data_IF_020848294185
#
_entry.id   IF_020848294185
#
_cell.length_a   1.000
_cell.length_b   1.000
_cell.length_c   1.000
_cell.angle_alpha   90.00
_cell.angle_beta   90.00
_cell.angle_gamma   90.00
#
_symmetry.space_group_name_H-M   'P 1'
#
loop_
_entity.id
_entity.type
_entity.pdbx_description
1 polymer ?
#
# COMPACT_ATOMS: atom_id res chain seq x y z
N UNK A 1 -5.01 -13.93 -21.66
CA UNK A 1 -5.87 -12.73 -21.44
C UNK A 1 -7.30 -12.77 -20.98
N UNK A 2 -8.26 -13.46 -21.99
CA UNK A 2 -9.64 -13.39 -21.81
C UNK A 2 -9.80 -14.41 -20.63
N UNK A 3 -9.25 -15.12 -20.12
CA UNK A 3 -9.32 -16.36 -19.20
C UNK A 3 -9.47 -14.87 -17.63
N UNK A 4 -8.42 -14.22 -17.58
CA UNK A 4 -8.39 -13.13 -16.33
C UNK A 4 -8.69 -11.96 -15.94
N UNK A 5 -9.59 -11.31 -17.41
CA UNK A 5 -9.91 -9.94 -17.78
C UNK A 5 -11.18 -9.88 -17.72
N UNK A 6 -11.88 -9.09 -16.54
CA UNK A 6 -13.84 -9.65 -16.41
C UNK A 6 -14.29 -8.68 -17.08
N UNK A 7 -13.28 -7.61 -18.29
CA UNK A 7 -13.83 -6.68 -18.54
C UNK A 7 -13.07 -7.21 -20.35
N UNK A 8 -14.26 -6.42 -21.27
CA UNK A 8 -13.76 -6.37 -23.17
C UNK A 8 -12.32 -6.10 -23.23
N UNK A 9 -11.50 -6.73 -24.13
CA UNK A 9 -10.30 -6.27 -24.47
C UNK A 9 -10.17 -5.09 -25.24
N UNK A 10 -11.30 -4.52 -25.55
CA UNK A 10 -11.42 -3.39 -26.07
C UNK A 10 -11.16 -2.27 -25.56
N UNK A 11 -11.71 -2.15 -23.94
CA UNK A 11 -11.87 -0.96 -23.26
C UNK A 11 -10.66 -1.20 -21.89
N UNK A 12 -9.55 -1.94 -22.27
CA UNK A 12 -8.12 -2.20 -21.82
C UNK A 12 -7.56 -1.90 -22.49
N UNK A 13 -6.07 -1.39 -22.02
CA UNK A 13 -4.61 -1.55 -22.49
C UNK A 13 -4.04 -2.42 -20.89
N UNK A 14 -3.08 -3.35 -22.18
CA UNK A 14 -2.67 -4.00 -21.29
C UNK A 14 -1.13 -3.96 -21.07
N UNK A 15 -0.40 -4.30 -20.07
CA UNK A 15 1.33 -3.76 -19.73
C UNK A 15 1.36 -5.32 -19.01
N UNK A 16 2.67 -5.97 -19.18
CA UNK A 16 3.13 -6.67 -18.59
C UNK A 16 4.63 -6.74 -18.40
N UNK A 17 4.89 -7.34 -17.48
CA UNK A 17 6.99 -7.65 -16.81
C UNK A 17 6.81 -8.92 -16.75
N UNK A 18 8.09 -9.14 -17.32
CA UNK A 18 8.56 -10.69 -17.01
C UNK A 18 9.02 -10.68 -15.68
N UNK A 19 8.93 -11.79 -15.02
CA UNK A 19 9.53 -11.72 -13.32
C UNK A 19 10.66 -12.31 -13.73
N UNK A 20 11.61 -11.64 -13.10
CA UNK A 20 12.94 -12.62 -13.21
C UNK A 20 13.18 -13.81 -12.65
N UNK A 21 14.15 -14.90 -13.31
CA UNK A 21 13.81 -16.15 -12.64
C UNK A 21 14.04 -16.53 -11.46
N UNK A 22 15.50 -15.77 -10.55
CA UNK A 22 15.62 -15.64 -9.37
C UNK A 22 14.23 -15.30 -8.73
N UNK A 23 13.63 -14.23 -8.82
CA UNK A 23 12.48 -13.66 -7.84
C UNK A 23 11.53 -14.66 -8.59
N UNK A 24 10.90 -15.58 -9.57
CA UNK A 24 10.31 -16.44 -9.58
C UNK A 24 10.09 -17.42 -9.10
N UNK A 25 11.72 -18.27 -8.57
CA UNK A 25 12.19 -18.73 -7.51
C UNK A 25 11.27 -18.77 -6.25
N UNK A 26 11.01 -17.78 -5.77
CA UNK A 26 10.20 -17.45 -4.49
C UNK A 26 8.99 -17.53 -4.46
N UNK A 27 8.21 -17.44 -5.55
CA UNK A 27 6.59 -17.21 -5.68
C UNK A 27 6.34 -18.44 -5.18
N UNK A 28 5.11 -18.89 -4.52
CA UNK A 28 4.58 -19.99 -4.03
C UNK A 28 3.74 -20.65 -5.23
N UNK A 29 3.91 -20.50 -6.55
CA UNK A 29 3.13 -21.12 -7.53
C UNK A 29 4.48 -22.22 -8.39
N UNK A 30 5.44 -22.71 -7.36
CA UNK A 30 6.24 -23.89 -7.85
C UNK A 30 5.71 -25.19 -7.80
N UNK A 31 4.47 -25.65 -7.02
CA UNK A 31 4.06 -27.20 -7.03
C UNK A 31 3.03 -27.25 -7.96
N UNK A 32 3.43 -26.48 -9.32
CA UNK A 32 2.90 -27.21 -10.52
C UNK A 32 4.21 -27.36 -11.65
N UNK A 33 3.99 -28.29 -12.11
CA UNK A 33 4.70 -28.75 -13.66
C UNK A 33 4.95 -27.41 -14.05
N UNK A 34 5.83 -26.68 -14.44
CA UNK A 34 6.28 -25.65 -15.33
C UNK A 34 6.96 -26.37 -16.97
N UNK A 35 6.07 -25.67 -18.09
CA UNK A 35 6.97 -25.98 -19.21
C UNK A 35 8.04 -25.18 -19.04
N UNK A 36 9.59 -26.16 -18.77
CA UNK A 36 10.74 -25.59 -19.13
C UNK A 36 10.83 -24.28 -19.85
N UNK A 37 9.96 -24.01 -20.95
CA UNK A 37 10.18 -22.80 -21.94
C UNK A 37 8.57 -21.90 -21.56
N UNK A 38 8.45 -21.84 -20.40
CA UNK A 38 7.05 -20.52 -19.46
C UNK A 38 8.17 -19.49 -19.41
N UNK A 39 7.41 -18.40 -19.27
CA UNK A 39 8.15 -17.33 -18.76
C UNK A 39 6.75 -16.47 -17.82
N UNK A 40 7.36 -16.69 -16.57
CA UNK A 40 6.47 -15.93 -16.33
C UNK A 40 6.57 -14.27 -15.85
N UNK A 41 4.59 -14.11 -16.39
CA UNK A 41 5.05 -12.62 -16.34
C UNK A 41 3.64 -12.10 -15.82
N UNK A 42 4.04 -10.90 -14.63
CA UNK A 42 2.97 -9.87 -14.22
C UNK A 42 2.24 -9.45 -15.34
N UNK A 43 0.80 -10.17 -15.60
CA UNK A 43 0.23 -8.96 -16.23
C UNK A 43 -0.70 -7.64 -15.67
N UNK A 44 -0.77 -6.65 -16.38
CA UNK A 44 -1.48 -5.37 -16.00
C UNK A 44 -2.69 -5.06 -16.94
N UNK A 45 -3.73 -4.81 -16.52
CA UNK A 45 -5.14 -4.59 -17.33
C UNK A 45 -5.75 -3.09 -16.93
N UNK A 46 -5.29 -2.02 -17.65
CA UNK A 46 -5.73 -0.38 -17.23
C UNK A 46 -7.28 -0.72 -18.23
N UNK A 47 -8.15 0.14 -17.33
CA UNK A 47 -8.98 0.57 -18.34
C UNK A 47 -8.51 2.01 -18.62
N UNK A 48 -8.92 2.10 -20.10
CA UNK A 48 -8.87 3.14 -21.31
C UNK A 48 -9.26 3.99 -20.39
N UNK A 49 -10.20 4.46 -20.12
CA UNK A 49 -10.99 6.03 -19.15
C UNK A 49 -9.64 5.96 -18.16
N UNK A 50 -9.31 5.23 -17.71
CA UNK A 50 -8.02 5.88 -16.52
C UNK A 50 -7.17 6.26 -16.96
N UNK A 51 -6.32 5.77 -18.77
CA UNK A 51 -5.55 6.45 -19.09
C UNK A 51 -5.83 7.86 -19.31
N UNK A 52 -7.28 7.77 -20.21
CA UNK A 52 -7.28 9.16 -20.47
C UNK A 52 -8.03 10.45 -19.57
N UNK A 53 -8.15 9.89 -18.10
CA UNK A 53 -7.55 10.83 -16.80
C UNK A 53 -6.41 11.17 -16.35
N UNK A 54 -5.88 10.44 -16.90
CA UNK A 54 -4.12 11.06 -16.92
C UNK A 54 -4.06 11.62 -17.71
N UNK A 55 -3.77 11.75 -19.04
CA UNK A 55 -3.99 12.12 -20.05
C UNK A 55 -4.11 13.78 -19.72
N UNK A 56 -6.07 13.80 -19.37
CA UNK A 56 -5.96 15.19 -19.38
C UNK A 56 -5.81 16.29 -18.53
N UNK A 57 -5.42 15.27 -17.00
CA UNK A 57 -4.62 15.68 -15.93
C UNK A 57 -2.98 16.52 -16.43
N UNK A 58 -2.88 15.18 -16.88
CA UNK A 58 -0.73 15.81 -17.22
C UNK A 58 -0.95 17.02 -18.62
N UNK A 59 -1.80 16.98 -19.32
CA UNK A 59 -2.08 18.51 -20.23
C UNK A 59 -2.07 19.44 -19.94
N UNK A 60 -3.37 19.87 -18.64
CA UNK A 60 -3.64 20.62 -17.54
C UNK A 60 -2.37 20.79 -17.15
N UNK A 61 -1.81 20.18 -16.62
CA UNK A 61 -0.65 20.44 -15.49
C UNK A 61 0.78 21.21 -16.20
N UNK A 62 0.44 20.72 -17.66
CA UNK A 62 1.37 20.93 -18.89
C UNK A 62 3.22 20.25 -18.44
N UNK A 63 2.56 18.97 -17.42
CA UNK A 63 3.61 17.89 -17.70
C UNK A 63 3.66 17.15 -18.67
N UNK A 64 4.60 16.66 -19.28
CA UNK A 64 4.67 15.31 -20.15
C UNK A 64 5.03 14.46 -19.16
N UNK A 65 4.75 12.98 -19.25
CA UNK A 65 4.96 12.07 -18.23
C UNK A 65 6.31 10.99 -19.10
N UNK A 66 6.84 10.56 -18.66
CA UNK A 66 7.83 9.47 -18.78
C UNK A 66 7.59 8.10 -19.04
N UNK A 67 6.51 7.98 -17.93
CA UNK A 67 5.80 6.65 -17.75
C UNK A 67 4.92 6.80 -16.48
N UNK A 68 4.07 5.27 -17.06
CA UNK A 68 3.39 5.17 -15.69
C UNK A 68 3.74 3.82 -14.87
N UNK A 69 3.10 3.85 -13.78
CA UNK A 69 3.03 2.54 -12.85
C UNK A 69 2.21 2.42 -12.34
N UNK A 70 2.17 1.35 -11.79
CA UNK A 70 1.31 0.23 -10.46
C UNK A 70 1.53 0.93 -9.21
N UNK A 71 0.91 1.65 -8.64
CA UNK A 71 1.29 2.00 -7.07
C UNK A 71 1.58 0.88 -6.06
N UNK A 72 1.30 -0.08 -5.82
CA UNK A 72 2.30 -1.19 -5.11
C UNK A 72 3.38 -1.08 -5.38
N UNK A 73 4.16 -1.20 -6.81
CA UNK A 73 5.59 -0.89 -7.12
C UNK A 73 6.37 0.02 -6.73
N UNK A 74 5.54 1.11 -6.93
CA UNK A 74 6.36 2.43 -6.46
C UNK A 74 6.31 2.54 -4.79
N UNK A 75 5.37 2.03 -4.21
CA UNK A 75 5.23 2.05 -2.61
C UNK A 75 6.32 1.26 -2.13
N UNK A 76 6.57 -0.15 -2.78
CA UNK A 76 7.48 -0.93 -2.03
C UNK A 76 8.87 -0.66 -2.38
N UNK A 77 9.20 0.48 -3.87
CA UNK A 77 10.28 0.49 -4.31
C UNK A 77 11.02 1.83 -2.86
N UNK A 78 10.13 2.51 -2.20
CA UNK A 78 10.36 3.28 -1.24
C UNK A 78 10.59 3.26 0.34
N UNK A 79 9.12 2.24 0.43
CA UNK A 79 8.59 2.18 1.84
C UNK A 79 9.11 0.81 2.70
N UNK A 80 9.43 -0.43 1.60
CA UNK A 80 9.75 -1.39 2.16
C UNK A 80 11.51 -1.55 2.09
N UNK A 81 12.03 -2.53 3.23
CA UNK A 81 13.31 -2.60 3.05
C UNK A 81 13.33 -4.66 2.71
N UNK A 82 13.94 -4.45 1.48
CA UNK A 82 14.22 -5.96 0.91
C UNK A 82 14.75 -6.98 2.05
N UNK A 83 14.04 -7.65 2.44
CA UNK A 83 14.00 -8.67 3.41
C UNK A 83 13.70 -10.27 2.95
N UNK A 84 14.14 -11.42 3.51
CA UNK A 84 13.99 -12.50 3.07
C UNK A 84 12.77 -13.14 3.75
N UNK A 85 12.00 -12.59 4.91
CA UNK A 85 10.91 -13.09 5.11
C UNK A 85 9.68 -12.13 4.58
N UNK A 86 8.31 -12.90 4.40
CA UNK A 86 7.57 -12.39 4.01
C UNK A 86 7.14 -11.06 5.00
N UNK A 87 6.65 -9.92 4.24
CA UNK A 87 6.43 -8.49 5.14
C UNK A 87 4.93 -8.24 4.64
N UNK A 88 4.08 -7.87 5.63
CA UNK A 88 2.24 -7.36 5.34
C UNK A 88 2.84 -5.84 5.43
N UNK A 89 2.53 -5.12 4.14
CA UNK A 89 2.16 -3.81 4.14
C UNK A 89 0.48 -3.21 4.13
N UNK A 90 0.56 -2.37 5.24
CA UNK A 90 -0.63 -2.06 5.39
C UNK A 90 -1.17 -0.51 5.01
N UNK A 91 -1.31 -0.27 3.81
CA UNK A 91 -1.40 1.42 3.58
C UNK A 91 -2.47 2.23 3.82
N UNK A 92 -2.78 2.58 4.80
CA UNK A 92 -3.95 3.72 5.32
C UNK A 92 -4.07 4.94 4.35
N UNK A 93 -4.63 4.47 3.59
CA UNK A 93 -5.19 5.67 2.62
C UNK A 93 -6.30 6.43 3.46
N UNK A 94 -7.00 7.48 2.61
CA UNK A 94 -8.19 7.98 3.14
C UNK A 94 -9.44 7.81 2.86
N UNK A 95 -9.63 7.11 1.62
CA UNK A 95 -11.00 6.17 1.15
C UNK A 95 -10.72 5.08 1.18
N UNK A 96 -9.53 4.26 1.76
CA UNK A 96 -9.71 2.61 2.23
C UNK A 96 -8.09 2.88 2.61
N UNK A 97 -8.14 1.19 2.66
CA UNK A 97 -7.08 0.41 3.07
C UNK A 97 -6.43 -0.60 2.12
N UNK A 98 -5.21 -0.46 1.94
CA UNK A 98 -4.96 -1.64 0.97
C UNK A 98 -4.15 -2.43 1.79
N UNK A 99 -3.74 -3.70 1.54
CA UNK A 99 -3.16 -4.74 2.78
C UNK A 99 -2.01 -5.61 1.60
N UNK A 100 -1.49 -5.74 1.44
CA UNK A 100 0.10 -6.42 0.57
C UNK A 100 0.81 -7.28 1.59
N UNK A 101 1.44 -8.86 0.72
CA UNK A 101 2.04 -9.13 0.98
C UNK A 101 3.53 -9.64 0.11
N UNK A 102 4.32 -8.99 0.87
CA UNK A 102 5.79 -8.94 0.10
C UNK A 102 6.41 -9.47 0.46
N UNK A 103 7.04 -10.23 -0.54
CA UNK A 103 8.16 -11.62 -0.58
C UNK A 103 9.76 -11.78 -1.93
N UNK A 104 10.43 -11.22 -1.29
CA UNK A 104 12.05 -10.79 -2.20
C UNK A 104 11.28 -9.56 -2.82
N UNK A 105 10.82 -8.89 -2.32
CA UNK A 105 10.51 -7.49 -3.23
C UNK A 105 9.21 -7.56 -4.33
N UNK A 106 8.80 -8.63 -4.07
CA UNK A 106 7.50 -8.98 -5.47
C UNK A 106 5.89 -9.02 -4.39
N UNK A 107 4.88 -8.49 -5.06
CA UNK A 107 3.90 -8.73 -4.29
C UNK A 107 2.62 -10.31 -4.22
N UNK A 108 2.63 -11.17 -3.55
CA UNK A 108 2.04 -12.30 -3.90
C UNK A 108 0.82 -11.66 -3.34
N UNK A 109 0.15 -11.22 -2.49
CA UNK A 109 -1.27 -11.12 -1.78
C UNK A 109 -1.77 -9.32 -2.07
N UNK A 110 -2.80 -8.92 -2.60
CA UNK A 110 -2.83 -7.45 -2.57
C UNK A 110 -4.36 -7.55 -2.58
N UNK A 111 -4.82 -6.33 -1.11
CA UNK A 111 -6.08 -6.83 -1.29
C UNK A 111 -6.74 -5.56 -0.37
N UNK A 112 -8.25 -4.91 -1.25
CA UNK A 112 -8.59 -3.34 -0.36
C UNK A 112 -9.52 -3.52 0.42
N UNK A 113 -9.20 -3.17 1.36
CA UNK A 113 -10.51 -2.77 2.68
C UNK A 113 -11.16 -1.47 2.24
N UNK A 114 -12.31 -1.58 2.28
CA UNK A 114 -13.37 -0.56 1.78
C UNK A 114 -13.51 0.51 2.91
N UNK A 115 -12.46 0.79 4.05
CA UNK A 115 -12.21 1.60 4.83
C UNK A 115 -10.95 2.15 5.13
N UNK A 116 -10.69 3.76 5.01
CA UNK A 116 -10.06 4.12 5.72
C UNK A 116 -9.79 5.24 6.27
N UNK A 117 -8.88 6.22 6.68
CA UNK A 117 -8.77 7.74 7.44
C UNK A 117 -10.25 8.93 7.45
N UNK A 118 -10.98 8.33 6.49
CA UNK A 118 -12.28 9.42 6.29
C UNK A 118 -13.47 8.83 6.92
N UNK A 119 -13.18 7.55 7.17
CA UNK A 119 -14.21 6.55 8.02
C UNK A 119 -14.45 7.19 9.23
N UNK A 120 -12.65 7.18 9.73
CA UNK A 120 -12.89 7.54 11.50
C UNK A 120 -12.94 8.97 11.22
N UNK A 121 -12.72 9.78 10.42
CA UNK A 121 -13.11 11.74 10.83
C UNK A 121 -14.71 11.67 10.43
N UNK A 122 -14.91 10.71 9.51
CA UNK A 122 -16.70 10.72 10.03
C UNK A 122 -17.40 10.24 11.17
N UNK A 123 -16.52 9.30 12.07
CA UNK A 123 -17.01 8.49 12.84
C UNK A 123 -16.94 9.49 14.16
N UNK A 124 -16.12 10.48 14.08
CA UNK A 124 -15.59 11.14 15.04
C UNK A 124 -16.58 12.63 15.06
N UNK A 125 -17.12 12.90 13.45
CA UNK A 125 -17.87 14.20 13.27
C UNK A 125 -19.09 13.69 14.08
N UNK A 126 -19.69 12.66 13.74
CA UNK A 126 -20.62 11.78 13.94
C UNK A 126 -21.03 12.04 15.68
N UNK A 127 -20.21 11.22 16.72
CA UNK A 127 -19.98 11.09 17.72
C UNK A 127 -19.68 11.91 18.39
N UNK A 128 -19.27 13.64 18.22
CA UNK A 128 -19.10 14.12 18.40
C UNK A 128 -19.93 15.65 19.03
N UNK A 129 -20.72 15.14 17.56
CA UNK A 129 -21.75 16.63 16.46
C UNK A 129 -20.79 17.78 16.18
N UNK A 130 -19.50 17.57 15.74
CA UNK A 130 -19.04 18.59 15.43
C UNK A 130 -18.76 18.50 13.73
N UNK A 131 -18.58 19.36 13.41
CA UNK A 131 -17.84 19.70 11.74
C UNK A 131 -16.62 18.44 11.31
N UNK A 132 -16.88 18.24 9.81
CA UNK A 132 -15.86 17.54 9.48
C UNK A 132 -14.27 17.85 9.63
N UNK A 133 -14.13 19.29 9.26
CA UNK A 133 -12.75 19.64 9.84
C UNK A 133 -12.10 19.78 10.82
N UNK A 134 -13.22 20.00 12.09
CA UNK A 134 -13.09 19.98 13.27
C UNK A 134 -12.69 18.78 13.80
N UNK A 135 -13.36 17.56 13.40
CA UNK A 135 -13.30 16.10 13.78
C UNK A 135 -12.47 15.31 12.98
N UNK A 136 -11.46 16.02 11.50
CA UNK A 136 -10.43 15.82 10.97
C UNK A 136 -8.68 16.30 11.96
N UNK A 137 -8.89 17.70 12.60
CA UNK A 137 -7.91 17.97 13.50
C UNK A 137 -8.52 18.03 14.84
N UNK A 138 -9.25 16.93 15.44
CA UNK A 138 -9.22 16.13 16.75
C UNK A 138 -8.50 14.48 16.45
N UNK A 139 -8.44 14.40 15.28
CA UNK A 139 -8.28 13.04 14.83
C UNK A 139 -6.66 13.32 14.76
N UNK A 140 -6.06 13.82 14.29
CA UNK A 140 -5.01 14.23 13.80
C UNK A 140 -4.10 15.30 15.19
N UNK A 141 -4.39 15.57 16.05
CA UNK A 141 -3.86 16.19 17.20
C UNK A 141 -4.14 15.26 18.37
N UNK A 142 -5.39 14.34 18.67
CA UNK A 142 -5.39 13.10 19.82
C UNK A 142 -5.09 12.19 18.93
N UNK A 143 -4.92 11.63 17.68
CA UNK A 143 -5.04 9.86 17.59
C UNK A 143 -5.65 9.28 18.02
N UNK A 144 -5.88 7.92 18.33
CA UNK A 144 -6.08 7.13 19.38
C UNK A 144 -7.05 7.20 20.51
N UNK A 145 -5.81 7.74 21.14
CA UNK A 145 -6.06 8.22 22.42
C UNK A 145 -7.63 8.88 23.20
N UNK A 146 -8.09 9.60 22.14
CA UNK A 146 -9.25 10.66 21.99
C UNK A 146 -10.26 10.87 20.75
N UNK A 147 -10.16 9.40 20.48
CA UNK A 147 -10.83 8.80 19.03
C UNK A 147 -12.38 7.54 19.37
N UNK A 148 -12.19 7.52 20.45
CA UNK A 148 -13.06 6.47 21.41
C UNK A 148 -14.26 6.03 19.89
N UNK A 149 -15.11 7.02 19.57
CA UNK A 149 -16.24 6.91 18.08
C UNK A 149 -15.21 6.60 17.34
N UNK A 150 -14.23 6.26 16.71
CA UNK A 150 -13.35 5.78 15.86
C UNK A 150 -12.48 4.53 15.83
N UNK A 151 -12.71 4.30 16.88
CA UNK A 151 -12.04 2.66 17.26
C UNK A 151 -12.74 1.88 16.44
N UNK A 152 -13.98 1.57 16.58
CA UNK A 152 -14.37 0.17 15.76
C UNK A 152 -13.94 0.60 14.05
N UNK A 153 -13.84 1.89 13.83
CA UNK A 153 -12.99 1.58 12.25
C UNK A 153 -11.60 1.13 12.03
N UNK A 154 -11.13 1.28 12.81
CA UNK A 154 -9.79 0.68 13.24
C UNK A 154 -9.63 -0.68 13.48
N UNK A 155 -10.75 -1.43 14.31
CA UNK A 155 -10.69 -2.32 14.65
C UNK A 155 -11.39 -3.23 13.80
N UNK A 156 -12.18 -2.43 12.76
CA UNK A 156 -12.65 -3.32 11.65
C UNK A 156 -11.14 -3.36 10.12
N UNK A 157 -10.56 -2.39 10.33
CA UNK A 157 -9.30 -2.53 9.55
C UNK A 157 -8.23 -3.84 9.88
N UNK A 158 -8.00 -3.32 11.09
CA UNK A 158 -6.99 -4.46 11.41
C UNK A 158 -7.27 -6.23 11.78
N UNK A 159 -8.85 -6.39 11.56
CA UNK A 159 -9.56 -7.43 11.90
C UNK A 159 -9.76 -7.74 10.63
N UNK A 160 -10.11 -7.34 9.32
CA UNK A 160 -9.51 -7.79 7.99
C UNK A 160 -7.92 -7.48 7.52
N UNK A 161 -7.14 -6.90 7.94
CA UNK A 161 -5.92 -7.64 7.72
C UNK A 161 -5.73 -8.70 8.26
N UNK A 162 -5.90 -8.81 9.78
CA UNK A 162 -5.50 -9.98 10.55
C UNK A 162 -6.15 -11.10 9.55
N UNK A 163 -7.17 -11.35 9.35
CA UNK A 163 -7.65 -12.37 8.30
C UNK A 163 -6.72 -12.61 7.30
N UNK A 164 -6.31 -11.50 6.35
CA UNK A 164 -5.40 -11.83 5.08
C UNK A 164 -4.37 -12.06 5.44
N UNK A 165 -3.68 -11.84 6.72
CA UNK A 165 -2.23 -12.23 7.03
C UNK A 165 -2.42 -13.92 7.18
N UNK A 166 -2.79 -14.46 8.44
CA UNK A 166 -3.96 -15.59 8.45
C UNK A 166 -4.26 -16.60 7.44
N UNK A 167 -4.92 -16.15 6.68
CA UNK A 167 -5.07 -16.90 5.38
C UNK A 167 -3.65 -17.24 4.35
N UNK A 168 -3.22 -16.44 4.45
CA UNK A 168 -1.70 -16.48 3.49
C UNK A 168 -0.86 -17.28 4.40
N UNK A 169 -0.44 -16.87 5.52
CA UNK A 169 0.37 -18.03 6.82
C UNK A 169 -0.49 -19.35 6.44
N UNK A 170 -1.67 -19.89 6.32
CA UNK A 170 -2.02 -21.27 6.37
C UNK A 170 -2.30 -21.83 5.13
N UNK A 171 -1.91 -20.75 4.07
CA UNK A 171 -1.60 -21.61 2.37
C UNK A 171 -0.55 -21.52 2.25
N UNK A 172 0.73 -20.70 2.53
CA UNK A 172 1.33 -20.76 1.96
C UNK A 172 2.77 -21.72 3.35
N UNK A 173 2.48 -21.59 4.24
CA UNK A 173 3.15 -22.39 5.78
C UNK A 173 4.30 -21.31 6.27
N UNK A 174 4.15 -19.76 5.51
CA UNK A 174 5.42 -19.41 5.99
C UNK A 174 4.66 -18.27 7.06
N UNK A 175 5.94 -17.51 8.09
CA UNK A 175 5.37 -16.56 8.98
C UNK A 175 5.70 -15.10 8.44
N UNK A 176 4.82 -14.01 8.61
CA UNK A 176 5.18 -12.89 7.93
C UNK A 176 5.89 -12.32 9.62
N UNK A 177 7.10 -12.03 9.07
CA UNK A 177 8.30 -11.20 10.10
C UNK A 177 7.75 -10.09 10.48
N UNK A 178 7.51 -9.49 9.74
CA UNK A 178 7.37 -8.14 10.06
C UNK A 178 5.52 -7.39 9.10
N UNK A 179 5.18 -6.28 9.97
CA UNK A 179 3.94 -5.31 9.58
C UNK A 179 4.59 -4.10 8.89
N UNK A 180 4.45 -3.33 8.01
CA UNK A 180 5.06 -1.89 7.75
C UNK A 180 3.92 -0.90 7.38
N UNK A 181 3.38 -0.01 8.51
CA UNK A 181 2.42 0.97 7.97
C UNK A 181 3.20 1.77 7.38
N UNK A 182 2.18 2.07 6.10
CA UNK A 182 2.13 3.08 4.74
C UNK A 182 1.24 4.35 4.86
N UNK A 183 1.08 5.04 4.06
CA UNK A 183 0.14 5.86 3.53
C UNK A 183 -0.04 7.11 4.97
N UNK A 184 -1.00 8.44 4.56
CA UNK A 184 -1.42 9.17 5.56
C UNK A 184 -1.92 8.64 6.90
N UNK A 185 -2.43 7.29 6.63
CA UNK A 185 -3.47 6.98 7.87
C UNK A 185 -2.34 6.23 9.03
N UNK A 186 -0.97 5.90 8.68
CA UNK A 186 0.16 5.53 9.12
C UNK A 186 0.46 6.36 10.44
N UNK A 187 0.07 7.81 10.19
CA UNK A 187 0.89 9.17 10.90
C UNK A 187 -0.19 9.24 12.29
N UNK A 188 -1.52 8.48 12.30
CA UNK A 188 -2.12 8.42 13.61
C UNK A 188 -1.27 8.18 14.56
N UNK A 189 -1.15 9.08 15.74
CA UNK A 189 -1.33 8.78 17.13
C UNK A 189 -1.67 7.57 17.31
N UNK A 190 -1.07 6.92 18.41
CA UNK A 190 -0.91 5.37 18.60
C UNK A 190 -1.46 4.01 17.80
N UNK A 191 -1.28 4.51 16.98
CA UNK A 191 -1.51 3.34 15.07
C UNK A 191 -0.72 2.33 15.63
N UNK A 192 0.48 2.06 15.85
CA UNK A 192 1.21 1.08 16.01
C UNK A 192 1.05 0.04 17.21
N UNK A 193 0.70 1.11 18.03
CA UNK A 193 0.46 0.51 19.39
C UNK A 193 -0.65 -0.38 19.45
N UNK A 194 -1.77 -0.30 19.20
CA UNK A 194 -3.10 -1.09 18.78
C UNK A 194 -2.57 -1.87 17.65
N UNK A 195 -2.04 -1.77 16.50
CA UNK A 195 -1.50 -2.62 15.28
C UNK A 195 -1.01 -3.37 16.20
N UNK A 196 -0.01 -3.32 17.07
CA UNK A 196 0.41 -4.71 17.90
C UNK A 196 -0.25 -5.73 18.93
N UNK A 197 -2.04 -4.98 19.10
CA UNK A 197 -2.54 -5.91 19.53
C UNK A 197 -3.15 -7.25 18.64
N UNK A 198 -3.08 -6.75 17.64
CA UNK A 198 -3.65 -7.51 16.38
C UNK A 198 -2.90 -8.26 15.68
N UNK A 199 -1.79 -8.11 15.62
CA UNK A 199 -0.75 -8.96 14.81
C UNK A 199 0.18 -9.41 15.68
N UNK A 200 0.75 -10.64 15.61
CA UNK A 200 1.66 -10.90 16.65
C UNK A 200 3.37 -11.07 15.59
N UNK A 201 3.55 -9.85 15.37
CA UNK A 201 4.61 -9.42 13.98
C UNK A 201 5.36 -8.07 14.51
N UNK A 202 6.47 -7.79 14.16
CA UNK A 202 7.18 -6.36 14.41
C UNK A 202 6.33 -5.63 13.62
N UNK A 203 5.67 -4.31 13.96
CA UNK A 203 5.25 -3.50 13.61
C UNK A 203 6.97 -2.33 13.39
N UNK A 204 6.34 -1.80 12.50
CA UNK A 204 6.85 -0.95 11.64
C UNK A 204 6.01 0.10 11.36
N UNK A 205 6.35 2.07 11.29
CA UNK A 205 6.20 2.68 9.98
C UNK A 205 7.27 2.73 9.30
N UNK A 206 6.46 2.94 7.98
CA UNK A 206 7.67 3.44 7.27
C UNK A 206 8.39 4.60 7.06
N UNK A 207 9.67 4.32 6.53
CA UNK A 207 10.21 6.00 6.51
C UNK A 207 10.99 6.37 4.92
N UNK A 208 10.10 6.64 3.58
CA UNK A 208 10.33 6.34 2.56
C UNK A 208 11.25 7.21 2.44
N UNK A 209 11.67 8.26 3.09
CA UNK A 209 12.78 9.54 3.28
C UNK A 209 13.91 8.82 3.23
N UNK A 210 14.82 7.62 4.22
CA UNK A 210 15.79 7.00 4.11
C UNK A 210 16.20 6.62 3.21
N UNK A 211 16.06 6.80 1.89
CA UNK A 211 16.48 7.12 0.40
C UNK A 211 16.82 8.24 -0.09
N UNK A 212 16.99 9.28 0.44
CA UNK A 212 17.08 10.21 -0.09
C UNK A 212 17.67 11.23 0.98
N UNK A 213 18.76 12.27 0.62
CA UNK A 213 19.11 13.00 1.02
C UNK A 213 18.52 14.32 1.37
N UNK A 214 18.19 14.79 2.78
CA UNK A 214 16.98 15.74 3.12
C UNK A 214 17.78 17.03 4.13
N UNK A 215 17.45 18.23 4.37
CA UNK A 215 18.22 18.99 5.35
C UNK A 215 17.18 18.77 6.44
N UNK A 216 18.30 18.54 7.53
CA UNK A 216 18.65 18.40 8.98
C UNK A 216 17.19 19.32 9.27
N UNK A 217 16.35 20.62 9.25
CA UNK A 217 15.90 21.03 9.94
C UNK A 217 14.25 20.52 9.66
N UNK A 218 13.59 19.70 7.95
CA UNK A 218 12.94 19.31 7.78
C UNK A 218 12.62 17.67 8.26
N UNK A 219 13.70 17.21 8.90
CA UNK A 219 13.75 16.26 9.30
C UNK A 219 12.47 15.05 10.23
N UNK A 220 12.25 16.18 11.25
CA UNK A 220 10.68 15.82 12.10
C UNK A 220 9.62 15.78 11.08
N UNK A 221 9.38 16.58 10.39
CA UNK A 221 8.13 16.99 9.08
C UNK A 221 8.20 15.87 8.55
N UNK A 222 9.44 14.92 7.93
CA UNK A 222 9.52 14.21 6.94
C UNK A 222 8.86 12.37 8.06
N UNK A 223 9.52 12.59 8.83
CA UNK A 223 9.20 11.16 9.51
C UNK A 223 7.95 11.76 10.05
N UNK A 224 6.85 12.67 10.15
CA UNK A 224 5.83 12.66 10.78
C UNK A 224 4.97 12.68 9.58
N UNK A 225 5.42 12.82 8.25
CA UNK A 225 4.54 12.93 6.88
C UNK A 225 5.04 12.00 5.99
N UNK A 226 6.18 11.55 6.27
CA UNK A 226 6.78 10.86 5.09
C UNK A 226 6.37 9.16 4.75
N UNK A 227 5.26 8.65 5.48
CA UNK A 227 4.65 7.47 5.23
C UNK A 227 3.49 8.47 4.00
N UNK A 228 3.02 9.46 3.49
CA UNK A 228 1.89 9.60 2.80
C UNK A 228 2.87 9.77 1.26
N UNK A 229 4.28 9.67 1.63
CA UNK A 229 4.81 10.20 -0.12
C UNK A 229 5.31 8.92 -0.08
N UNK A 230 5.39 7.34 0.70
CA UNK A 230 5.97 6.74 0.38
C UNK A 230 5.74 6.43 -1.52
N UNK A 231 4.25 5.93 -2.30
CA UNK A 231 4.50 5.90 -3.69
C UNK A 231 5.26 7.08 -4.65
N UNK A 232 4.61 8.35 -3.88
CA UNK A 232 5.89 9.46 -4.83
C UNK A 232 6.91 9.40 -4.78
N UNK A 233 7.56 8.94 -3.65
CA UNK A 233 9.42 8.76 -3.23
C UNK A 233 9.59 7.86 -4.44
N UNK A 234 9.01 6.86 -4.20
CA UNK A 234 8.88 5.46 -5.01
C UNK A 234 8.73 5.80 -6.87
N UNK A 235 8.11 6.49 -6.95
CA UNK A 235 7.80 6.98 -8.36
C UNK A 235 8.84 7.77 -9.23
N UNK A 236 9.66 8.11 -7.92
CA UNK A 236 10.82 9.20 -8.30
C UNK A 236 12.29 8.49 -8.32
N UNK A 237 12.20 7.62 -7.38
CA UNK A 237 13.26 6.85 -7.36
C UNK A 237 13.57 6.05 -8.62
N UNK A 238 12.37 5.41 -9.34
CA UNK A 238 12.34 4.92 -10.52
C UNK A 238 13.28 5.48 -11.62
N UNK A 239 12.56 6.89 -12.02
CA UNK A 239 12.79 7.75 -12.89
C UNK A 239 13.98 8.76 -12.82
N UNK A 240 14.86 7.76 -11.81
CA UNK A 240 16.44 8.30 -11.45
C UNK A 240 17.33 6.81 -11.58
N UNK A 241 16.15 5.33 -11.90
CA UNK A 241 17.14 4.33 -11.98
C UNK A 241 17.40 4.04 -13.81
N UNK A 242 18.84 4.67 -14.00
CA UNK A 242 19.14 4.42 -15.91
C UNK A 242 18.78 3.04 -16.56
#
# INVERSE_FOLDING_TARGET
ARKYIPVPITEVSLDWFVIPEEEAGFLSAHDKPKNPNATDVLLVAIHNQTLAKFESVTQTAKVTPRFYEVEPFSMARSAYQHGTAPTMVIDFGASGTRVYIIEFGIIDVSHTIGRGGQDLTLALQKGGGVTFTEAETLKRDKGLSGTEAGSAVIDFIFSEARRILLAYQRKEGKAVSEIVLVGGGAALKGLPEVAARYFDAKITTSSPFDKVAAPAFIGDVLKSTGPSFATAIGLALRGLQS
#
